data_IF_560398912103
#
_entry.id   IF_560398912103
#
_cell.length_a   1.000
_cell.length_b   1.000
_cell.length_c   1.000
_cell.angle_alpha   90.00
_cell.angle_beta   90.00
_cell.angle_gamma   90.00
#
_symmetry.space_group_name_H-M   'P 1'
#
loop_
_entity.id
_entity.type
_entity.pdbx_description
1 polymer ?
#
# COMPACT_ATOMS: atom_id res chain seq x y z
N UNK A 1 7.31 -6.19 14.56
CA UNK A 1 5.54 -6.22 14.58
C UNK A 1 4.80 -5.53 15.38
N UNK A 2 5.44 -4.10 15.95
CA UNK A 2 4.46 -2.71 15.81
C UNK A 2 4.24 -2.00 14.54
N UNK A 3 4.84 -2.21 13.97
CA UNK A 3 4.55 -1.48 12.61
C UNK A 3 3.72 -2.46 11.44
N UNK A 4 3.86 -4.11 11.68
CA UNK A 4 2.93 -4.51 10.84
C UNK A 4 1.85 -4.64 11.11
N UNK A 5 1.15 -4.46 12.64
CA UNK A 5 -0.07 -4.05 13.28
C UNK A 5 -0.49 -2.79 12.88
N UNK A 6 0.64 -1.68 12.78
CA UNK A 6 -0.03 -0.48 12.45
C UNK A 6 -0.45 -0.30 10.50
N UNK A 7 0.04 -1.41 10.30
CA UNK A 7 -0.18 -1.17 8.35
C UNK A 7 -1.37 -1.95 8.65
N UNK A 8 -1.57 -2.98 9.10
CA UNK A 8 -2.88 -4.13 8.97
C UNK A 8 -4.35 -3.18 9.58
N UNK A 9 -4.18 -2.60 11.09
CA UNK A 9 -4.91 -1.37 11.28
C UNK A 9 -5.26 -0.50 10.11
N UNK A 10 -4.37 0.13 9.74
CA UNK A 10 -4.65 1.20 8.34
C UNK A 10 -5.50 0.54 6.87
N UNK A 11 -5.59 -0.77 6.88
CA UNK A 11 -5.73 -1.52 5.67
C UNK A 11 -7.33 -1.52 6.01
N UNK A 12 -7.32 -2.24 7.38
CA UNK A 12 -8.89 -2.47 8.33
C UNK A 12 -9.81 -1.24 7.96
N UNK A 13 -9.04 -0.09 8.60
CA UNK A 13 -9.71 0.89 8.83
C UNK A 13 -10.33 1.59 7.12
N UNK A 14 -9.12 1.63 6.04
CA UNK A 14 -9.52 1.80 4.31
C UNK A 14 -10.75 0.60 4.15
N UNK A 15 -10.39 -0.22 4.22
CA UNK A 15 -11.56 -1.24 4.12
C UNK A 15 -13.05 -1.17 4.62
N UNK A 16 -12.94 -1.14 5.94
CA UNK A 16 -14.25 -0.15 6.44
C UNK A 16 -15.38 1.36 5.69
N UNK A 17 -13.98 2.05 5.75
CA UNK A 17 -14.30 3.06 4.71
C UNK A 17 -14.90 3.21 3.64
N UNK A 18 -14.26 1.92 2.82
CA UNK A 18 -14.63 2.12 1.22
C UNK A 18 -15.89 1.01 1.26
N UNK A 19 -16.13 0.52 2.64
CA UNK A 19 -17.63 -0.72 2.17
C UNK A 19 -18.39 0.47 2.71
N UNK A 20 -18.18 0.94 4.18
CA UNK A 20 -19.15 2.07 4.41
C UNK A 20 -19.59 3.22 3.16
N UNK A 21 -18.56 3.63 2.37
CA UNK A 21 -18.51 4.55 1.69
C UNK A 21 -19.55 4.11 0.05
N UNK A 22 -19.31 2.80 -0.25
CA UNK A 22 -20.07 1.80 -0.87
C UNK A 22 -21.70 2.03 -0.53
N UNK A 23 -21.83 1.59 0.39
CA UNK A 23 -22.78 1.07 0.54
C UNK A 23 -23.78 2.42 0.77
N UNK A 24 -23.35 3.61 1.86
CA UNK A 24 -23.61 5.35 1.07
C UNK A 24 -24.18 5.76 0.54
N UNK A 25 -23.28 5.35 -0.98
CA UNK A 25 -23.51 5.15 -2.02
C UNK A 25 -24.29 4.79 -2.99
N UNK A 26 -25.02 3.61 -2.73
CA UNK A 26 -25.87 3.07 -3.48
C UNK A 26 -24.86 2.13 -4.32
N UNK A 27 -23.84 2.11 -4.08
CA UNK A 27 -22.91 1.43 -5.16
C UNK A 27 -22.40 -0.38 -4.51
N UNK A 28 -22.32 -0.98 -5.53
CA UNK A 28 -22.29 -2.02 -5.51
C UNK A 28 -20.86 -2.65 -4.79
N UNK A 29 -20.64 -3.26 -3.98
CA UNK A 29 -19.61 -3.79 -3.12
C UNK A 29 -18.49 -4.96 -4.01
N UNK A 30 -17.60 -4.48 -4.39
CA UNK A 30 -16.66 -5.12 -5.16
C UNK A 30 -15.63 -6.05 -4.79
N UNK A 31 -15.21 -7.70 -4.58
CA UNK A 31 -14.70 -8.28 -4.35
C UNK A 31 -13.01 -7.77 -4.84
N UNK A 32 -12.59 -6.77 -5.97
CA UNK A 32 -11.74 -6.44 -5.92
C UNK A 32 -11.01 -5.38 -5.18
N UNK A 33 -12.19 -4.65 -4.60
CA UNK A 33 -11.66 -4.17 -3.44
C UNK A 33 -10.79 -4.46 -2.06
N UNK A 34 -11.01 -6.10 -2.02
CA UNK A 34 -10.46 -6.51 -1.13
C UNK A 34 -8.60 -7.15 -1.53
N UNK A 35 -8.66 -7.32 -2.80
CA UNK A 35 -7.45 -7.87 -3.99
C UNK A 35 -6.79 -6.30 -3.84
N UNK A 36 -6.85 -5.09 -3.77
CA UNK A 36 -6.39 -3.95 -3.86
C UNK A 36 -5.76 -3.94 -2.69
N UNK A 37 -6.66 -3.86 -1.21
CA UNK A 37 -6.43 -4.03 -0.20
C UNK A 37 -5.44 -4.73 0.00
N UNK A 38 -5.56 -5.93 0.63
CA UNK A 38 -4.64 -6.77 0.06
C UNK A 38 -3.40 -6.70 -0.23
N UNK A 39 -3.21 -6.36 -1.43
CA UNK A 39 -1.76 -6.68 -2.42
C UNK A 39 -1.41 -5.48 -1.71
N UNK A 40 -1.62 -3.99 -1.23
CA UNK A 40 -0.97 -2.81 -0.70
C UNK A 40 -1.00 -3.21 0.60
N UNK A 41 -1.50 -3.57 1.29
CA UNK A 41 -0.77 -4.32 2.50
C UNK A 41 0.47 -5.27 2.85
N UNK A 42 0.24 -6.18 1.33
CA UNK A 42 1.42 -6.93 1.52
C UNK A 42 2.65 -6.37 1.04
N UNK A 43 2.20 -5.54 -0.05
CA UNK A 43 4.02 -4.43 -0.44
C UNK A 43 4.14 -3.72 0.78
N UNK A 44 3.46 -3.11 1.53
CA UNK A 44 3.94 -2.47 2.51
C UNK A 44 4.85 -2.76 3.53
N UNK A 45 4.22 -4.10 3.82
CA UNK A 45 5.44 -4.68 4.79
C UNK A 45 6.15 -5.31 4.34
N UNK A 46 6.71 -6.19 3.39
CA UNK A 46 7.25 -6.57 2.12
C UNK A 46 8.57 -5.25 2.32
N UNK A 47 8.16 -3.77 1.61
CA UNK A 47 8.88 -2.55 1.98
C UNK A 47 9.24 -2.14 3.09
N UNK A 48 8.28 -2.07 3.99
CA UNK A 48 8.82 -1.53 5.43
C UNK A 48 10.03 -2.81 6.19
N UNK A 49 10.10 -3.97 5.73
CA UNK A 49 10.98 -4.86 6.20
C UNK A 49 12.70 -4.47 5.23
N UNK A 50 12.40 -4.11 3.93
CA UNK A 50 13.50 -3.84 3.12
C UNK A 50 14.21 -2.43 4.01
N UNK A 51 12.98 -1.33 4.35
CA UNK A 51 13.38 -0.20 4.85
C UNK A 51 14.06 -0.15 6.42
N UNK A 52 13.72 -1.39 7.29
CA UNK A 52 14.45 -1.71 8.63
C UNK A 52 15.27 -2.37 8.08
N UNK A 53 16.00 -2.90 7.38
CA UNK A 53 17.03 -3.60 7.00
C UNK A 53 17.65 -2.63 6.93
N UNK A 54 17.44 -1.61 5.92
CA UNK A 54 18.32 -0.07 5.63
C UNK A 54 18.72 0.49 7.04
N UNK A 55 18.09 0.95 7.82
CA UNK A 55 18.41 1.37 8.44
C UNK A 55 19.38 0.74 9.56
N UNK A 56 19.86 -0.51 9.75
CA UNK A 56 20.38 -1.32 10.48
C UNK A 56 22.18 -1.22 9.37
N UNK A 57 22.06 -0.41 8.62
CA UNK A 57 23.23 -0.33 7.63
C UNK A 57 23.95 1.04 8.11
N UNK A 58 25.12 1.13 8.27
CA UNK A 58 25.89 2.41 8.04
C UNK A 58 26.13 2.91 7.27
N UNK A 59 26.37 4.28 6.39
CA UNK A 59 27.10 5.16 5.51
C UNK A 59 25.99 5.31 4.32
N UNK A 60 26.92 5.42 3.34
CA UNK A 60 26.19 5.69 1.78
C UNK A 60 25.00 3.91 1.30
N UNK A 61 25.52 2.91 2.39
CA UNK A 61 24.85 1.72 1.71
C UNK A 61 23.07 2.31 2.82
N UNK A 62 23.06 2.96 2.99
CA UNK A 62 21.41 2.98 3.47
C UNK A 62 20.59 3.34 2.48
N UNK A 63 21.15 4.25 1.01
CA UNK A 63 20.32 4.76 0.22
C UNK A 63 19.59 3.84 -0.85
N UNK A 64 20.40 2.90 -0.99
CA UNK A 64 20.30 1.72 -2.05
C UNK A 64 19.33 1.07 -1.54
N UNK A 65 18.99 0.27 -0.32
CA UNK A 65 17.94 -0.44 0.17
C UNK A 65 16.59 0.30 -0.07
N UNK A 66 16.40 2.09 0.36
CA UNK A 66 15.22 2.40 0.12
C UNK A 66 14.39 3.03 -1.27
N UNK A 67 15.50 2.75 -2.09
CA UNK A 67 15.74 3.36 -3.72
C UNK A 67 15.38 1.64 -4.00
N UNK A 68 15.84 0.39 -3.81
CA UNK A 68 14.84 -0.74 -4.04
C UNK A 68 13.88 -0.55 -3.87
N UNK A 69 13.53 -0.06 -1.83
CA UNK A 69 12.20 -0.62 -2.09
C UNK A 69 10.84 0.37 -2.93
N UNK A 70 11.38 1.66 -3.06
CA UNK A 70 10.32 2.36 -3.37
C UNK A 70 10.48 1.83 -5.54
N UNK A 71 10.88 1.37 -5.92
CA UNK A 71 11.00 0.63 -7.13
C UNK A 71 10.14 -0.45 -6.93
N UNK A 72 10.78 -1.21 -6.12
CA UNK A 72 10.00 -2.39 -6.14
C UNK A 72 8.40 -2.56 -6.17
N UNK A 73 7.81 -1.22 -5.09
CA UNK A 73 6.24 -1.02 -4.71
C UNK A 73 6.21 -0.26 -6.16
N UNK A 74 6.70 0.70 -6.81
CA UNK A 74 6.21 1.40 -8.14
C UNK A 74 5.90 0.15 -9.05
N UNK A 75 6.82 -0.71 -9.24
CA UNK A 75 7.03 -2.03 -10.39
C UNK A 75 5.24 -3.05 -10.51
N UNK A 76 5.57 -3.55 -8.88
CA UNK A 76 4.57 -4.20 -8.64
C UNK A 76 2.94 -3.72 -8.59
N UNK A 77 3.55 -2.55 -8.34
CA UNK A 77 2.00 -1.60 -8.43
C UNK A 77 1.49 -1.32 -9.78
N UNK A 78 2.49 -1.19 -10.79
CA UNK A 78 1.90 -0.58 -11.73
C UNK A 78 1.55 -2.62 -12.64
N UNK A 79 2.10 -3.48 -12.31
CA UNK A 79 1.59 -4.62 -13.01
C UNK A 79 0.45 -5.31 -12.49
N UNK A 80 0.23 -4.80 -10.76
CA UNK A 80 -0.85 -5.16 -10.15
C UNK A 80 -2.03 -4.67 -11.10
N UNK A 81 -2.29 -3.54 -11.21
CA UNK A 81 -2.97 -2.30 -11.73
C UNK A 81 -3.50 -2.77 -13.35
N UNK A 82 -2.38 -2.99 -13.73
CA UNK A 82 -2.56 -3.27 -15.60
C UNK A 82 -3.60 -4.74 -15.23
N UNK A 83 -3.13 -5.55 -14.72
CA UNK A 83 -3.50 -6.94 -14.51
C UNK A 83 -5.12 -6.97 -14.00
N UNK A 84 -5.43 -6.15 -13.09
CA UNK A 84 -6.76 -5.80 -12.81
C UNK A 84 -7.76 -5.48 -13.46
N UNK A 85 -6.83 -4.33 -14.06
CA UNK A 85 -7.82 -3.50 -14.83
C UNK A 85 -8.42 -4.33 -16.31
N UNK A 86 -7.40 -5.51 -16.70
CA UNK A 86 -7.08 -6.17 -18.01
C UNK A 86 -8.23 -7.51 -17.44
N UNK A 87 -8.64 -7.81 -16.18
CA UNK A 87 -9.69 -8.34 -15.68
C UNK A 87 -10.99 -7.63 -15.83
N UNK A 88 -10.99 -6.89 -15.42
CA UNK A 88 -11.99 -5.97 -15.38
C UNK A 88 -12.22 -4.60 -15.90
N UNK A 89 -12.63 -4.72 -17.38
CA UNK A 89 -12.80 -3.17 -17.51
C UNK A 89 -13.85 -2.75 -17.94
N UNK A 90 -14.99 -3.04 -17.35
CA UNK A 90 -16.10 -2.31 -17.18
C UNK A 90 -15.75 -1.11 -15.71
N UNK A 91 -15.32 -1.46 -14.61
CA UNK A 91 -15.03 -0.81 -13.46
C UNK A 91 -13.73 -0.12 -13.33
N UNK A 92 -13.32 0.20 -14.66
CA UNK A 92 -11.64 0.72 -14.59
C UNK A 92 -11.53 2.10 -13.65
N UNK A 93 -12.46 3.16 -14.12
CA UNK A 93 -12.25 4.42 -12.86
C UNK A 93 -12.21 4.14 -11.73
N UNK A 94 -13.43 3.65 -11.33
CA UNK A 94 -13.19 3.02 -10.02
C UNK A 94 -12.36 2.20 -9.26
N UNK A 95 -11.83 1.37 -9.91
CA UNK A 95 -10.66 0.55 -9.70
C UNK A 95 -9.60 1.28 -9.48
N UNK A 96 -9.20 2.57 -10.35
CA UNK A 96 -7.76 3.25 -10.59
C UNK A 96 -7.91 4.20 -9.33
N UNK A 97 -9.17 4.60 -9.24
CA UNK A 97 -8.88 5.60 -7.79
C UNK A 97 -8.75 4.92 -7.01
N UNK A 98 -9.49 3.97 -5.92
CA UNK A 98 -9.74 3.00 -5.10
C UNK A 98 -8.14 2.64 -4.84
N UNK A 99 -7.50 2.46 -5.89
CA UNK A 99 -6.01 1.94 -5.98
C UNK A 99 -5.20 2.92 -5.47
N UNK A 100 -4.86 4.15 -6.33
CA UNK A 100 -4.56 5.30 -6.17
C UNK A 100 -4.46 5.79 -4.68
N UNK A 101 -5.69 5.85 -4.45
CA UNK A 101 -5.97 6.37 -2.55
C UNK A 101 -5.37 5.66 -1.24
N UNK A 102 -5.37 4.18 -1.72
CA UNK A 102 -4.70 3.38 -1.21
C UNK A 102 -3.55 3.27 -1.03
N UNK A 103 -2.77 3.07 -2.13
CA UNK A 103 -1.00 3.49 -2.44
C UNK A 103 -0.64 4.40 -1.96
N UNK A 104 -1.39 5.80 -2.08
CA UNK A 104 -1.03 6.53 -1.41
C UNK A 104 -1.19 6.87 0.06
N UNK A 105 -2.14 6.25 0.68
CA UNK A 105 -2.05 6.45 1.95
C UNK A 105 -1.23 5.45 2.81
N UNK A 106 -0.96 4.51 2.39
CA UNK A 106 0.01 3.13 2.71
C UNK A 106 1.61 3.61 2.33
N UNK A 107 2.10 4.49 1.07
CA UNK A 107 2.60 4.91 1.05
C UNK A 107 3.13 6.17 2.35
N UNK A 108 2.21 7.32 2.05
CA UNK A 108 2.26 8.19 3.10
C UNK A 108 2.32 7.41 4.48
N UNK A 109 1.81 6.61 5.46
CA UNK A 109 2.50 5.39 6.54
C UNK A 109 3.59 5.37 6.58
N UNK A 110 4.24 4.20 5.18
CA UNK A 110 5.27 4.28 5.17
C UNK A 110 6.68 5.00 5.57
N UNK A 111 6.38 6.30 5.03
CA UNK A 111 7.50 7.47 5.16
C UNK A 111 7.23 7.67 6.71
N UNK A 112 5.99 8.08 7.43
CA UNK A 112 5.57 8.32 9.03
C UNK A 112 6.67 7.13 9.74
N UNK A 113 6.19 5.63 9.14
CA UNK A 113 6.99 4.73 10.57
C UNK A 113 8.32 4.73 10.18
N UNK A 114 8.96 5.23 8.75
CA UNK A 114 10.65 5.41 8.79
C UNK A 114 11.01 6.24 9.52
N UNK A 115 10.32 7.75 9.20
CA UNK A 115 10.58 9.04 10.20
C UNK A 115 10.65 8.76 11.80
N UNK A 116 9.33 8.12 12.17
CA UNK A 116 9.88 8.18 13.63
C UNK A 116 10.72 7.08 13.99
N UNK A 117 11.56 6.29 13.44
CA UNK A 117 12.67 5.29 13.84
C UNK A 117 13.51 6.10 13.66
N UNK A 118 14.05 7.14 12.60
CA UNK A 118 15.54 8.09 12.48
C UNK A 118 15.22 9.29 13.96
N UNK A 119 14.21 9.41 14.90
CA UNK A 119 14.39 10.25 15.60
C UNK A 119 14.26 9.64 16.67
N UNK A 120 14.13 8.02 17.24
CA UNK A 120 14.97 7.54 18.32
C UNK A 120 16.52 7.51 18.52
#
# INVERSE_FOLDING_TARGET
>A
MRSALLIIAVAIGLLLFTFGFTYVTGGLWNQNFLYIGGFQVFLTVLTDQINLNALNMQGRGVIIPYLISIVLKLILSIIFLVVLIKQNSEAVPELVIVFLVYYAIFSALEIFLVSRRTKK
#
